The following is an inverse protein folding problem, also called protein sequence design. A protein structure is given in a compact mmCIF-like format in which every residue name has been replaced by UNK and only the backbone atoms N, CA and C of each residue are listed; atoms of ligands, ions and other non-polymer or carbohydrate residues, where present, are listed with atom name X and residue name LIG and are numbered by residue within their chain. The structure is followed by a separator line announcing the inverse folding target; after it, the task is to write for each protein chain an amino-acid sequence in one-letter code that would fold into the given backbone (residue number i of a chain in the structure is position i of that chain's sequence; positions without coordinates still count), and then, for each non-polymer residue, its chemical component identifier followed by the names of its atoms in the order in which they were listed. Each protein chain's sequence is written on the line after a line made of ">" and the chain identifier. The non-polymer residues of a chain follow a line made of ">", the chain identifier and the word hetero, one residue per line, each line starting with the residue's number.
data_IF_074456262848
#
_entry.id   IF_074456262848
#
_cell.length_a   1.000
_cell.length_b   1.000
_cell.length_c   1.000
_cell.angle_alpha   90.00
_cell.angle_beta   90.00
_cell.angle_gamma   90.00
#
_symmetry.space_group_name_H-M   'P 1'
#
loop_
_entity.id
_entity.type
_entity.pdbx_description
1 polymer ?
#
# COMPACT_ATOMS: atom_id res chain seq x y z
N UNK A 1 -13.19 6.65 27.20
CA UNK A 1 -13.00 6.45 25.85
C UNK A 1 -13.62 5.21 24.90
N UNK A 2 -12.08 4.50 25.27
CA UNK A 2 -12.60 2.63 24.60
C UNK A 2 -12.85 2.16 24.95
N UNK A 3 -13.54 2.38 26.09
CA UNK A 3 -14.72 1.15 26.82
C UNK A 3 -15.93 1.24 26.33
N UNK A 4 -16.03 2.84 25.80
CA UNK A 4 -17.52 2.97 25.10
C UNK A 4 -17.68 2.86 23.48
N UNK A 5 -16.33 2.30 23.16
CA UNK A 5 -16.67 2.07 21.91
C UNK A 5 -17.64 0.25 21.52
N UNK A 6 -18.84 0.50 20.89
CA UNK A 6 -19.38 -0.40 20.70
C UNK A 6 -18.42 -1.38 18.86
N UNK A 7 -17.72 -2.11 19.88
CA UNK A 7 -16.97 -3.58 19.37
C UNK A 7 -17.58 -4.51 18.23
N UNK A 8 -19.17 -4.54 18.86
CA UNK A 8 -20.10 -5.43 18.03
C UNK A 8 -20.71 -4.42 16.62
N UNK A 9 -20.89 -3.32 16.86
CA UNK A 9 -21.18 -2.35 15.81
C UNK A 9 -20.33 -2.12 14.87
N UNK A 10 -19.64 -1.77 15.02
CA UNK A 10 -17.47 -1.58 14.37
C UNK A 10 -17.81 -3.39 13.68
N UNK A 11 -17.64 -4.43 14.12
CA UNK A 11 -17.90 -5.83 14.04
C UNK A 11 -18.44 -5.98 12.75
N UNK A 12 -19.39 -5.19 12.77
CA UNK A 12 -21.02 -5.97 11.88
C UNK A 12 -20.47 -4.62 10.78
N UNK A 13 -20.39 -3.17 11.07
CA UNK A 13 -19.68 -2.70 9.91
C UNK A 13 -18.86 -3.15 9.07
N UNK A 14 -17.71 -3.56 9.38
CA UNK A 14 -17.08 -3.73 9.35
C UNK A 14 -16.83 -5.06 7.97
N UNK A 15 -17.89 -6.11 8.65
CA UNK A 15 -18.25 -7.02 7.85
C UNK A 15 -19.15 -6.62 6.55
N UNK A 16 -20.02 -5.68 7.34
CA UNK A 16 -20.80 -5.43 5.73
C UNK A 16 -20.20 -4.46 4.72
N UNK A 17 -19.24 -4.20 4.88
CA UNK A 17 -18.63 -3.27 3.62
C UNK A 17 -17.92 -4.43 2.88
N UNK A 18 -17.65 -5.13 3.71
CA UNK A 18 -16.94 -6.36 2.64
C UNK A 18 -17.78 -7.32 2.35
N UNK A 19 -18.66 -7.80 2.67
CA UNK A 19 -20.20 -8.20 2.10
C UNK A 19 -20.57 -8.05 1.04
N UNK A 20 -20.66 -6.33 1.09
CA UNK A 20 -21.43 -5.58 -0.26
C UNK A 20 -20.82 -5.72 -0.93
N UNK A 21 -19.82 -5.76 -0.98
CA UNK A 21 -18.36 -6.10 -2.09
C UNK A 21 -18.16 -7.19 -2.92
N UNK A 22 -18.59 -8.43 -1.70
CA UNK A 22 -18.28 -9.69 -2.40
C UNK A 22 -19.82 -9.90 -3.18
N UNK A 23 -20.72 -9.58 -2.39
CA UNK A 23 -21.97 -9.47 -3.00
C UNK A 23 -22.17 -8.97 -4.34
N UNK A 24 -21.52 -7.43 -5.11
CA UNK A 24 -21.51 -6.69 -5.71
C UNK A 24 -20.35 -8.05 -6.68
N UNK A 25 -20.03 -8.11 -6.36
CA UNK A 25 -18.74 -9.06 -7.31
C UNK A 25 -20.03 -10.44 -7.42
N UNK A 26 -20.30 -11.29 -6.75
CA UNK A 26 -21.33 -12.13 -7.25
C UNK A 26 -22.45 -11.97 -7.93
N UNK A 27 -23.31 -11.03 -7.99
CA UNK A 27 -23.99 -10.26 -9.05
C UNK A 27 -23.58 -10.02 -10.13
N UNK A 28 -22.32 -9.31 -10.50
CA UNK A 28 -22.16 -9.37 -11.67
C UNK A 28 -21.74 -10.79 -12.35
N UNK A 29 -20.85 -11.71 -11.28
CA UNK A 29 -20.91 -13.05 -12.25
C UNK A 29 -22.02 -13.63 -12.65
N UNK A 30 -22.92 -13.58 -11.90
CA UNK A 30 -24.65 -14.19 -12.14
C UNK A 30 -24.81 -13.46 -13.19
N UNK A 31 -25.22 -12.41 -13.32
CA UNK A 31 -25.19 -11.49 -14.54
C UNK A 31 -24.87 -11.53 -15.70
N UNK A 32 -23.48 -12.59 -15.78
CA UNK A 32 -23.05 -12.78 -16.24
C UNK A 32 -23.03 -14.26 -16.86
N UNK A 33 -23.32 -15.10 -16.23
CA UNK A 33 -23.60 -16.26 -15.89
C UNK A 33 -25.00 -17.19 -16.69
N UNK A 34 -26.11 -15.60 -16.40
CA UNK A 34 -27.07 -15.83 -16.54
C UNK A 34 -27.75 -15.20 -17.56
N UNK A 35 -26.77 -14.64 -18.40
CA UNK A 35 -27.09 -13.98 -20.14
C UNK A 35 -27.34 -15.03 -20.91
N UNK A 36 -28.06 -14.42 -21.40
CA UNK A 36 -28.77 -15.62 -22.72
C UNK A 36 -27.58 -15.70 -23.50
N UNK A 37 -27.30 -14.58 -24.20
CA UNK A 37 -26.32 -14.00 -25.33
C UNK A 37 -24.36 -14.81 -24.69
N UNK A 38 -24.15 -14.85 -23.67
CA UNK A 38 -22.46 -14.63 -23.11
C UNK A 38 -22.94 -16.35 -22.98
N UNK A 39 -23.98 -17.11 -22.66
CA UNK A 39 -23.97 -18.24 -22.26
C UNK A 39 -23.65 -19.10 -23.63
N UNK A 40 -24.29 -18.47 -25.04
CA UNK A 40 -24.09 -19.18 -26.37
C UNK A 40 -23.00 -18.68 -26.95
N UNK A 41 -21.61 -17.67 -26.51
CA UNK A 41 -20.65 -17.38 -26.95
C UNK A 41 -19.70 -17.84 -26.51
N UNK A 42 -19.51 -18.26 -24.85
CA UNK A 42 -18.54 -18.48 -23.91
C UNK A 42 -18.59 -19.98 -23.97
N UNK A 43 -17.19 -21.06 -23.99
CA UNK A 43 -16.59 -22.37 -23.49
C UNK A 43 -17.67 -22.60 -22.31
N UNK A 44 -18.18 -24.09 -22.89
CA UNK A 44 -18.55 -24.70 -21.57
C UNK A 44 -17.48 -24.96 -20.09
N UNK A 45 -16.57 -25.13 -20.51
CA UNK A 45 -15.31 -25.02 -19.83
C UNK A 45 -15.73 -23.52 -18.45
N UNK A 46 -15.67 -22.68 -19.53
CA UNK A 46 -15.26 -21.09 -18.83
C UNK A 46 -17.10 -21.02 -18.32
N UNK A 47 -18.06 -21.16 -18.63
CA UNK A 47 -19.15 -21.27 -17.89
C UNK A 47 -19.08 -21.78 -16.72
N UNK A 48 -18.69 -23.16 -16.42
CA UNK A 48 -18.47 -24.50 -15.51
C UNK A 48 -17.40 -23.48 -14.45
N UNK A 49 -16.55 -22.71 -15.04
CA UNK A 49 -15.53 -22.12 -13.97
C UNK A 49 -16.21 -20.91 -13.03
N UNK A 50 -17.03 -20.06 -14.19
CA UNK A 50 -17.55 -18.97 -13.69
C UNK A 50 -18.80 -19.62 -12.59
N UNK A 51 -19.40 -20.87 -12.66
CA UNK A 51 -20.39 -21.53 -11.75
C UNK A 51 -19.52 -22.29 -10.46
N UNK A 52 -18.78 -22.37 -10.39
CA UNK A 52 -17.47 -22.96 -9.47
C UNK A 52 -17.08 -21.84 -8.94
N UNK A 53 -16.77 -20.72 -8.74
CA UNK A 53 -16.36 -19.47 -8.58
C UNK A 53 -17.70 -18.62 -7.95
N UNK A 54 -19.11 -18.64 -8.80
CA UNK A 54 -19.96 -18.28 -7.81
C UNK A 54 -20.59 -19.02 -6.45
N UNK A 55 -20.29 -20.51 -6.52
CA UNK A 55 -20.58 -21.48 -4.96
C UNK A 55 -19.04 -21.55 -3.79
N UNK A 56 -18.00 -21.07 -4.93
CA UNK A 56 -17.19 -20.39 -3.74
C UNK A 56 -17.12 -19.15 -3.22
N UNK A 57 -18.04 -18.35 -3.44
CA UNK A 57 -17.80 -17.00 -3.48
C UNK A 57 -19.20 -16.85 -1.87
N UNK A 58 -20.26 -17.82 -2.54
CA UNK A 58 -21.63 -18.16 -1.59
C UNK A 58 -20.76 -18.95 -0.57
N UNK A 59 -19.84 -19.51 -0.36
CA UNK A 59 -19.58 -20.74 0.78
C UNK A 59 -18.84 -19.55 1.94
N UNK A 60 -17.54 -18.73 1.40
CA UNK A 60 -16.86 -18.06 1.28
C UNK A 60 -17.17 -16.81 2.36
N UNK A 61 -18.30 -16.24 1.77
CA UNK A 61 -19.50 -15.28 2.31
C UNK A 61 -19.96 -15.27 4.25
N UNK A 62 -20.30 -16.41 4.21
CA UNK A 62 -20.40 -15.68 5.66
C UNK A 62 -19.87 -16.60 6.37
N UNK A 63 -18.63 -17.33 6.29
CA UNK A 63 -17.09 -17.52 6.70
C UNK A 63 -16.58 -16.10 6.73
N UNK A 64 -16.43 -15.52 5.75
CA UNK A 64 -15.47 -13.78 6.38
C UNK A 64 -16.57 -12.72 7.53
N UNK A 65 -17.73 -12.79 6.57
CA UNK A 65 -18.75 -11.92 7.96
C UNK A 65 -18.44 -12.52 9.29
N UNK A 66 -18.80 -14.08 9.54
CA UNK A 66 -18.65 -14.61 11.12
C UNK A 66 -17.03 -14.43 11.67
N UNK A 67 -16.11 -14.57 10.69
CA UNK A 67 -14.42 -14.45 11.23
C UNK A 67 -14.05 -12.64 11.36
N UNK A 68 -14.89 -11.69 11.34
CA UNK A 68 -14.48 -10.12 10.75
C UNK A 68 -15.56 -9.63 12.33
N UNK A 69 -16.82 -10.48 12.68
CA UNK A 69 -17.06 -10.04 13.72
C UNK A 69 -16.64 -10.73 15.36
N UNK A 70 -16.07 -11.84 14.82
CA UNK A 70 -15.31 -12.56 15.65
C UNK A 70 -14.29 -11.91 15.98
N UNK A 71 -13.45 -11.92 15.10
CA UNK A 71 -12.44 -10.72 15.74
C UNK A 71 -12.35 -9.19 16.21
N UNK A 72 -13.56 -8.67 15.50
CA UNK A 72 -13.88 -7.24 16.65
C UNK A 72 -13.89 -7.66 17.79
N UNK A 73 -14.75 -8.70 18.23
CA UNK A 73 -15.17 -9.12 19.67
C UNK A 73 -14.24 -9.42 20.60
N UNK A 74 -13.11 -10.30 19.97
CA UNK A 74 -11.57 -10.60 20.55
C UNK A 74 -10.44 -9.75 21.03
N UNK A 75 -11.06 -8.45 19.56
CA UNK A 75 -10.42 -7.27 19.86
C UNK A 75 -11.02 -6.27 21.32
N UNK A 76 -12.28 -6.18 21.37
CA UNK A 76 -12.90 -5.47 22.63
C UNK A 76 -12.32 -6.18 23.63
N UNK A 77 -12.67 -7.47 24.10
CA UNK A 77 -12.42 -8.19 24.79
C UNK A 77 -11.09 -7.93 25.46
N UNK A 78 -10.08 -7.85 24.94
CA UNK A 78 -8.74 -8.09 24.91
C UNK A 78 -8.17 -6.31 25.59
N UNK A 79 -9.04 -5.01 24.89
CA UNK A 79 -8.77 -4.01 25.03
C UNK A 79 -9.39 -4.12 26.37
N UNK A 80 -10.84 -4.17 26.72
CA UNK A 80 -11.59 -4.13 28.06
C UNK A 80 -10.57 -4.71 29.61
N UNK A 81 -9.93 -6.21 28.76
CA UNK A 81 -9.62 -6.63 29.63
C UNK A 81 -7.94 -5.87 30.24
N UNK A 82 -7.59 -5.41 29.28
CA UNK A 82 -6.39 -4.65 29.46
C UNK A 82 -6.65 -3.15 29.94
N UNK A 83 -7.58 -2.53 30.07
CA UNK A 83 -8.04 -1.58 30.96
C UNK A 83 -8.68 -1.79 32.25
N UNK A 84 -9.41 -2.67 32.74
CA UNK A 84 -9.65 -3.63 33.77
C UNK A 84 -8.17 -3.89 34.37
N UNK A 85 -7.23 -4.36 34.09
CA UNK A 85 -5.81 -4.67 34.44
C UNK A 85 -4.67 -3.53 34.87
N UNK A 86 -5.50 -2.39 33.95
CA UNK A 86 -4.59 -0.99 34.44
C UNK A 86 -5.20 -0.64 35.32
N UNK A 87 -3.97 -0.54 36.74
CA UNK A 87 -4.43 -0.28 38.28
C UNK A 87 -4.04 1.17 38.47
N UNK A 88 -3.87 2.26 36.88
CA UNK A 88 -3.41 3.73 37.21
C UNK A 88 -2.20 3.62 37.75
N UNK A 89 -1.65 4.78 37.43
CA UNK A 89 0.13 5.16 38.24
C UNK A 89 -0.61 5.48 39.48
N UNK A 90 -0.36 5.44 40.80
CA UNK A 90 -0.40 5.14 41.78
C UNK A 90 0.65 6.64 41.67
N UNK A 91 -0.08 8.19 42.69
CA UNK A 91 0.50 8.76 42.93
C UNK A 91 1.61 8.36 43.94
N UNK A 92 2.78 8.53 43.55
CA UNK A 92 4.65 8.09 44.28
C UNK A 92 4.37 9.47 44.86
N UNK A 93 4.48 9.25 46.42
CA UNK A 93 4.88 10.36 47.05
C UNK A 93 6.71 10.18 47.44
N UNK A 94 7.18 11.16 46.13
CA UNK A 94 8.67 10.61 45.87
C UNK A 94 9.13 11.97 45.41
N UNK A 95 10.38 12.52 45.48
CA UNK A 95 11.23 13.64 45.23
C UNK A 95 11.53 13.83 43.47
N UNK A 96 10.83 15.10 43.15
CA UNK A 96 11.21 15.40 41.70
C UNK A 96 12.05 15.05 41.17
N UNK A 97 12.64 14.34 40.47
CA UNK A 97 14.54 14.43 39.77
C UNK A 97 14.87 12.84 38.60
N UNK A 98 13.72 11.77 38.99
CA UNK A 98 14.49 10.34 37.99
C UNK A 98 13.69 10.45 36.60
N UNK A 99 13.77 10.01 35.68
CA UNK A 99 12.61 9.65 34.96
C UNK A 99 12.63 8.04 34.83
N UNK A 100 11.84 7.57 35.19
CA UNK A 100 11.74 6.00 35.41
C UNK A 100 10.99 5.47 34.00
N UNK A 101 12.26 4.82 33.31
CA UNK A 101 11.53 4.10 32.27
C UNK A 101 10.59 2.98 32.86
N UNK A 102 9.15 3.04 32.65
CA UNK A 102 8.27 1.78 32.75
C UNK A 102 8.60 0.89 31.18
N UNK A 103 9.28 -0.20 30.79
CA UNK A 103 9.21 -1.30 30.51
C UNK A 103 7.98 -1.85 30.32
N UNK A 104 7.12 -1.50 29.25
CA UNK A 104 6.04 -2.14 28.68
C UNK A 104 6.79 -3.74 28.53
N UNK A 105 6.35 -4.41 29.56
CA UNK A 105 6.21 -6.04 28.66
C UNK A 105 5.54 -6.67 27.62
N UNK A 106 6.33 -6.52 26.85
CA UNK A 106 5.54 -7.21 25.34
C UNK A 106 5.15 -8.57 25.52
N UNK A 107 3.65 -7.95 24.75
CA UNK A 107 2.68 -9.25 25.24
C UNK A 107 2.37 -10.43 23.93
N UNK A 108 3.16 -11.44 23.98
CA UNK A 108 2.97 -12.67 23.04
C UNK A 108 2.28 -12.78 22.11
N UNK A 109 2.39 -12.52 20.51
CA UNK A 109 1.35 -12.48 19.88
C UNK A 109 0.15 -13.82 19.57
N UNK A 110 -1.28 -13.24 19.34
CA UNK A 110 -2.60 -14.45 19.25
C UNK A 110 -1.81 -15.40 18.83
N UNK A 111 -1.44 -16.81 19.55
CA UNK A 111 -1.38 -17.89 18.50
C UNK A 111 -3.41 -18.37 17.95
N UNK A 112 -2.80 -19.23 16.73
CA UNK A 112 -3.79 -19.36 16.26
C UNK A 112 -3.47 -19.81 15.06
N UNK A 113 -2.69 -19.32 13.79
CA UNK A 113 -3.09 -18.98 12.61
C UNK A 113 -1.13 -19.03 11.50
N UNK A 114 -0.99 -20.58 12.42
CA UNK A 114 0.58 -21.04 11.82
C UNK A 114 0.33 -22.40 10.98
N UNK A 115 0.43 -22.69 9.49
CA UNK A 115 0.74 -23.55 9.08
C UNK A 115 2.22 -24.37 9.88
N UNK A 116 1.86 -25.13 10.17
CA UNK A 116 3.01 -26.69 11.08
C UNK A 116 4.02 -26.16 9.76
N UNK A 117 5.62 -25.64 10.11
CA UNK A 117 6.44 -25.90 9.79
C UNK A 117 7.06 -24.55 8.63
N UNK A 118 6.69 -23.58 9.17
CA UNK A 118 7.10 -22.45 8.07
C UNK A 118 7.83 -21.20 9.13
N UNK A 119 9.23 -21.27 9.67
CA UNK A 119 9.88 -20.19 10.75
C UNK A 119 9.15 -19.09 10.39
N UNK A 120 8.21 -18.54 11.30
CA UNK A 120 7.82 -16.83 11.43
C UNK A 120 9.00 -16.00 10.98
N UNK A 121 8.70 -15.73 9.55
CA UNK A 121 9.20 -14.56 9.09
C UNK A 121 8.17 -13.34 9.87
N UNK A 122 9.42 -12.80 11.36
CA UNK A 122 9.16 -11.45 11.98
C UNK A 122 8.48 -10.32 10.46
N UNK A 123 7.51 -10.37 10.26
CA UNK A 123 7.49 -9.12 8.97
C UNK A 123 7.78 -7.81 9.94
N UNK A 124 9.13 -7.26 9.31
CA UNK A 124 9.70 -6.07 9.43
C UNK A 124 8.74 -4.98 9.74
N UNK A 125 8.57 -4.20 10.96
CA UNK A 125 7.42 -3.16 9.87
C UNK A 125 7.48 -2.01 9.56
N UNK A 126 7.31 -1.42 8.63
CA UNK A 126 7.81 -0.44 7.94
C UNK A 126 6.56 0.92 8.06
N UNK A 127 7.22 1.85 8.87
CA UNK A 127 5.96 3.01 9.11
C UNK A 127 6.25 4.06 8.02
N UNK A 128 7.08 3.78 7.37
CA UNK A 128 7.14 4.58 6.06
C UNK A 128 6.11 3.94 4.89
N UNK A 129 6.12 2.61 4.72
CA UNK A 129 5.09 2.00 4.25
C UNK A 129 4.06 2.37 4.86
N UNK A 130 3.24 2.37 5.67
CA UNK A 130 2.10 2.54 6.78
C UNK A 130 2.11 3.89 6.34
N UNK A 131 2.38 4.63 6.21
CA UNK A 131 2.31 6.31 6.17
C UNK A 131 1.87 6.62 4.83
N UNK A 132 2.71 6.00 3.68
CA UNK A 132 2.76 5.70 2.10
C UNK A 132 0.94 5.69 1.78
N UNK A 133 0.51 4.17 2.35
CA UNK A 133 -1.02 3.82 2.17
C UNK A 133 -1.94 5.14 2.74
N UNK A 134 -1.26 5.80 4.00
CA UNK A 134 -2.15 6.70 4.49
C UNK A 134 -2.35 7.73 3.65
N UNK A 135 -1.49 8.19 3.03
CA UNK A 135 -1.32 9.68 2.30
C UNK A 135 -2.18 9.10 0.97
N UNK A 136 -2.04 8.33 0.23
CA UNK A 136 -2.96 7.72 -1.18
C UNK A 136 -3.67 7.60 -0.64
N UNK A 137 -4.81 7.17 0.27
CA UNK A 137 -6.27 7.02 1.10
C UNK A 137 -6.47 8.19 0.92
N UNK A 138 -6.04 9.35 1.72
CA UNK A 138 -6.38 10.79 1.59
C UNK A 138 -6.24 11.42 0.28
N UNK A 139 -5.27 10.79 -0.57
CA UNK A 139 -5.16 12.25 -1.81
C UNK A 139 -6.50 11.31 -2.50
N UNK A 140 -6.57 10.43 -2.68
CA UNK A 140 -7.63 9.27 -3.79
C UNK A 140 -8.86 9.64 -3.45
N UNK A 141 -9.37 9.87 -1.89
CA UNK A 141 -10.50 10.59 -1.36
C UNK A 141 -10.68 12.03 -1.91
N UNK A 142 -9.77 12.77 -2.00
CA UNK A 142 -9.59 14.21 -2.32
C UNK A 142 -10.16 14.39 -3.45
N UNK A 143 -9.67 13.19 -4.68
CA UNK A 143 -9.15 13.70 -5.76
C UNK A 143 -10.67 12.84 -6.66
N UNK A 144 -10.83 11.65 -5.72
CA UNK A 144 -12.47 11.37 -5.88
C UNK A 144 -14.02 12.48 -5.30
N UNK A 145 -14.14 13.12 -5.05
CA UNK A 145 -14.86 13.98 -3.86
C UNK A 145 -14.73 15.52 -5.20
N UNK A 146 -13.57 15.82 -5.42
CA UNK A 146 -13.48 16.86 -6.79
C UNK A 146 -13.77 16.22 -7.84
N UNK A 147 -13.75 15.50 -8.35
CA UNK A 147 -14.01 14.60 -9.92
C UNK A 147 -16.06 14.82 -9.84
N UNK A 148 -16.40 13.99 -8.59
CA UNK A 148 -17.66 13.88 -8.74
C UNK A 148 -18.39 15.48 -8.46
N UNK A 149 -17.41 16.60 -8.01
CA UNK A 149 -18.29 17.76 -7.92
C UNK A 149 -17.84 18.23 -9.46
N UNK A 150 -16.61 18.09 -9.68
CA UNK A 150 -16.62 18.72 -11.24
C UNK A 150 -17.81 18.32 -12.24
N UNK A 151 -17.91 16.67 -12.13
CA UNK A 151 -19.35 16.28 -13.10
C UNK A 151 -20.30 16.53 -12.57
N UNK A 152 -20.80 16.79 -11.77
CA UNK A 152 -21.55 17.04 -11.14
C UNK A 152 -21.80 18.89 -11.42
N UNK A 153 -21.09 19.76 -11.73
CA UNK A 153 -21.00 20.72 -12.08
C UNK A 153 -21.00 20.95 -13.46
N UNK A 154 -20.85 20.21 -14.29
CA UNK A 154 -20.61 20.16 -15.97
C UNK A 154 -19.38 20.69 -15.84
N UNK A 155 -18.23 20.55 -15.68
CA UNK A 155 -17.28 21.12 -15.57
C UNK A 155 -16.21 20.63 -17.19
N UNK A 156 -15.68 21.31 -17.69
CA UNK A 156 -14.74 20.92 -18.70
C UNK A 156 -14.05 19.65 -19.09
N UNK A 157 -14.08 18.86 -19.97
CA UNK A 157 -13.61 17.47 -20.19
C UNK A 157 -11.87 17.81 -19.72
N UNK A 158 -11.60 18.80 -19.81
CA UNK A 158 -9.98 18.86 -19.54
C UNK A 158 -9.61 19.24 -18.11
N UNK A 159 -11.22 19.75 -17.07
CA UNK A 159 -10.63 19.73 -15.55
C UNK A 159 -11.41 18.20 -15.27
N UNK A 160 -12.15 17.44 -15.61
CA UNK A 160 -12.68 16.04 -15.22
C UNK A 160 -10.98 14.99 -15.46
N UNK A 161 -10.56 15.42 -16.65
CA UNK A 161 -9.40 14.57 -17.15
C UNK A 161 -8.36 14.67 -16.16
N UNK A 162 -8.17 16.06 -15.70
CA UNK A 162 -6.84 16.69 -14.63
C UNK A 162 -7.24 15.33 -13.43
N UNK A 163 -8.38 15.34 -12.77
CA UNK A 163 -8.91 14.78 -11.54
C UNK A 163 -8.91 13.07 -11.77
N UNK A 164 -8.90 13.24 -13.10
CA UNK A 164 -8.66 11.08 -13.65
C UNK A 164 -7.45 11.14 -13.65
N UNK A 165 -6.48 11.93 -14.09
CA UNK A 165 -4.94 11.70 -13.77
C UNK A 165 -4.76 11.17 -12.84
N UNK A 166 -4.93 12.03 -12.23
CA UNK A 166 -4.91 12.06 -10.42
C UNK A 166 -5.16 10.80 -9.93
N UNK A 167 -6.18 10.42 -10.01
CA UNK A 167 -6.37 8.78 -9.39
C UNK A 167 -5.78 8.34 -10.22
N UNK A 168 -5.43 8.24 -11.18
CA UNK A 168 -4.55 7.21 -12.15
C UNK A 168 -2.99 6.79 -11.65
N UNK A 169 -2.66 8.34 -11.00
CA UNK A 169 -1.45 8.31 -10.12
C UNK A 169 -1.24 7.36 -8.97
N UNK A 170 -2.62 7.61 -8.18
CA UNK A 170 -2.43 6.73 -7.41
C UNK A 170 -2.52 4.68 -7.73
N UNK A 171 -3.27 5.00 -8.32
CA UNK A 171 -3.20 3.70 -9.13
C UNK A 171 -1.95 2.96 -9.10
N UNK A 172 -1.37 3.81 -9.99
CA UNK A 172 0.07 3.41 -9.94
C UNK A 172 1.17 3.17 -9.22
N UNK A 173 1.01 3.86 -8.37
CA UNK A 173 1.71 3.89 -6.65
C UNK A 173 1.29 3.31 -5.88
N UNK A 174 0.23 2.73 -5.45
CA UNK A 174 -0.46 1.12 -5.05
C UNK A 174 0.27 0.24 -5.83
N UNK A 175 0.08 0.03 -7.29
CA UNK A 175 0.50 -1.15 -7.70
C UNK A 175 1.70 -1.31 -7.38
N UNK A 176 3.02 -0.35 -7.88
CA UNK A 176 4.07 0.00 -7.22
C UNK A 176 4.83 -1.33 -6.70
N UNK A 177 4.07 -0.03 -5.05
CA UNK A 177 4.20 -0.61 -3.89
C UNK A 177 3.83 -1.88 -3.48
N UNK A 178 2.74 -2.43 -3.87
CA UNK A 178 2.28 -4.30 -3.16
C UNK A 178 2.98 -4.53 -4.51
N UNK A 179 3.80 -4.48 -5.46
CA UNK A 179 4.87 -5.13 -6.19
C UNK A 179 6.43 -5.46 -5.42
N UNK A 180 6.51 -4.25 -5.11
CA UNK A 180 7.47 -4.32 -4.28
C UNK A 180 7.54 -5.08 -2.95
N UNK A 181 6.27 -4.80 -2.32
CA UNK A 181 6.02 -5.96 -1.46
C UNK A 181 6.06 -7.54 -1.54
N UNK A 182 5.48 -7.97 -2.43
CA UNK A 182 5.26 -9.29 -3.12
C UNK A 182 6.65 -9.73 -3.41
N UNK A 183 7.60 -8.99 -4.26
CA UNK A 183 8.41 -9.58 -4.42
C UNK A 183 9.85 -9.08 -4.30
N UNK A 184 10.27 -8.58 -3.32
CA UNK A 184 11.40 -8.00 -2.94
C UNK A 184 11.53 -7.70 -1.11
N UNK A 185 10.05 -7.51 -0.70
CA UNK A 185 9.87 -7.82 0.69
C UNK A 185 9.42 -8.95 1.64
N UNK A 186 9.87 -10.17 0.85
CA UNK A 186 10.21 -11.66 1.45
C UNK A 186 11.46 -11.92 1.36
N UNK A 187 12.49 -12.13 0.34
CA UNK A 187 13.54 -12.91 0.87
C UNK A 187 14.33 -12.15 1.51
N UNK A 188 15.47 -12.45 2.55
CA UNK A 188 16.10 -11.96 3.32
C UNK A 188 17.43 -11.11 2.54
N UNK A 189 18.06 -9.60 2.47
CA UNK A 189 17.26 -8.95 3.37
C UNK A 189 15.92 -8.45 2.66
N UNK A 190 14.47 -8.21 3.83
CA UNK A 190 14.02 -7.54 2.99
C UNK A 190 13.94 -6.14 2.57
N UNK A 191 13.60 -5.86 1.37
CA UNK A 191 13.42 -4.26 1.31
C UNK A 191 12.51 -3.53 1.51
N UNK A 192 13.14 -2.26 2.51
CA UNK A 192 11.53 -1.09 3.71
C UNK A 192 12.05 -0.26 2.04
N UNK A 193 11.03 0.60 2.01
CA UNK A 193 10.65 1.87 1.90
C UNK A 193 11.28 2.87 2.66
N UNK A 194 12.18 3.50 1.98
CA UNK A 194 12.68 5.01 2.56
C UNK A 194 12.31 6.17 2.10
N UNK A 195 11.42 6.33 0.92
CA UNK A 195 10.67 7.69 0.22
C UNK A 195 9.19 6.69 -0.15
N UNK A 196 8.07 7.43 -0.04
CA UNK A 196 7.14 6.79 -1.41
C UNK A 196 6.06 7.88 -0.98
N UNK A 197 5.45 7.85 -1.71
CA UNK A 197 3.96 9.01 -2.47
C UNK A 197 3.74 10.54 -0.99
N UNK A 198 4.30 11.30 -1.74
CA UNK A 198 3.94 12.58 -0.81
C UNK A 198 5.11 14.11 -1.76
N UNK A 199 4.38 15.02 -1.41
CA UNK A 199 4.87 16.39 -1.87
C UNK A 199 6.24 16.63 -1.80
N UNK A 200 6.93 16.42 -3.04
CA UNK A 200 8.81 17.06 -3.04
C UNK A 200 9.55 16.36 -3.97
N UNK A 201 10.68 16.96 -3.95
CA UNK A 201 11.60 16.59 -5.06
C UNK A 201 11.87 15.36 -4.89
N UNK A 202 12.12 14.21 -6.21
CA UNK A 202 12.77 12.93 -5.86
C UNK A 202 12.33 12.50 -7.10
N UNK A 203 12.17 10.90 -6.74
CA UNK A 203 11.43 9.74 -7.32
C UNK A 203 10.13 9.44 -6.56
N UNK A 204 9.07 8.34 -7.15
CA UNK A 204 8.40 8.00 -6.82
C UNK A 204 8.11 7.25 -5.43
N UNK A 205 9.03 6.31 -5.48
CA UNK A 205 9.68 5.86 -4.43
C UNK A 205 11.03 5.03 -4.49
N UNK A 206 11.07 5.41 -3.34
CA UNK A 206 12.91 4.85 -2.52
C UNK A 206 12.36 3.29 -1.67
N UNK A 207 13.38 2.19 -2.29
CA UNK A 207 13.48 0.99 -0.99
C UNK A 207 14.78 0.40 -0.52
N UNK A 208 15.13 0.01 0.02
CA UNK A 208 16.51 -0.08 0.99
C UNK A 208 16.28 -1.58 1.00
N UNK A 209 17.65 -2.40 0.61
CA UNK A 209 17.90 -3.72 1.64
C UNK A 209 19.16 -2.92 2.51
N UNK A 210 18.86 -4.25 3.90
CA UNK A 210 20.10 -3.76 4.99
C UNK A 210 20.43 -5.37 5.17
N UNK A 211 21.67 -4.63 5.80
CA UNK A 211 22.51 -6.19 5.82
C UNK A 211 21.72 -6.09 7.57
N UNK A 212 22.66 -7.08 8.02
CA UNK A 212 22.16 -7.47 9.92
C UNK A 212 22.62 -6.75 10.65
N UNK A 213 23.42 -5.69 10.08
CA UNK A 213 23.69 -4.36 10.99
C UNK A 213 22.88 -3.14 10.92
N UNK A 214 22.29 -3.39 9.85
CA UNK A 214 21.19 -1.63 9.31
C UNK A 214 21.91 -1.37 8.69
N UNK A 215 22.95 -1.53 7.80
CA UNK A 215 23.87 -0.80 6.52
C UNK A 215 23.16 -1.34 6.03
N UNK A 216 23.09 0.07 4.56
CA UNK A 216 22.41 -0.49 3.21
C UNK A 216 23.36 -1.11 2.29
N UNK A 217 22.76 -1.86 1.62
CA UNK A 217 23.18 -2.97 1.18
C UNK A 217 22.79 -2.27 -0.95
N UNK A 218 21.38 -2.16 -0.55
CA UNK A 218 20.81 -2.05 -2.45
C UNK A 218 20.06 -1.26 -1.77
N UNK A 219 19.57 0.00 -2.63
CA UNK A 219 18.68 0.60 -3.43
C UNK A 219 17.96 0.20 -4.25
N UNK A 220 17.10 0.61 -4.00
CA UNK A 220 15.73 0.10 -5.71
C UNK A 220 14.73 1.54 -5.88
N UNK A 221 14.81 2.75 -7.09
CA UNK A 221 15.03 3.62 -7.26
C UNK A 221 13.45 3.29 -7.99
N UNK A 222 12.47 3.57 -8.15
CA UNK A 222 10.79 3.32 -8.40
C UNK A 222 10.14 4.36 -8.90
N UNK A 223 9.81 4.01 -10.16
CA UNK A 223 9.18 5.50 -11.18
C UNK A 223 8.21 4.11 -11.03
N UNK A 224 6.62 5.15 -10.59
CA UNK A 224 5.45 4.01 -10.45
C UNK A 224 4.44 4.40 -11.90
N UNK A 225 3.82 3.98 -12.65
CA UNK A 225 2.54 3.93 -13.65
C UNK A 225 1.76 3.95 -13.65
N UNK A 226 0.85 4.40 -13.89
CA UNK A 226 -0.66 4.15 -14.09
C UNK A 226 -1.14 3.08 -15.35
N UNK A 227 -1.85 2.33 -15.43
CA UNK A 227 -2.39 1.86 -16.68
C UNK A 227 -2.33 2.61 -17.85
N UNK A 228 -1.42 1.51 -18.42
CA UNK A 228 -0.89 2.09 -20.19
C UNK A 228 -0.07 3.99 -19.68
N UNK A 229 0.03 4.35 -18.86
CA UNK A 229 1.17 5.54 -19.48
C UNK A 229 2.58 4.80 -19.46
N UNK A 230 3.22 6.02 -20.07
CA UNK A 230 4.61 5.66 -20.70
C UNK A 230 5.52 6.71 -19.71
N UNK A 231 6.79 6.52 -20.19
CA UNK A 231 7.57 7.36 -19.07
C UNK A 231 7.74 8.70 -20.35
N UNK A 232 7.72 9.78 -19.74
CA UNK A 232 8.02 10.85 -20.15
C UNK A 232 9.67 11.65 -20.11
N UNK A 233 9.30 12.77 -20.62
CA UNK A 233 10.57 13.98 -20.86
C UNK A 233 10.31 15.04 -20.11
N UNK A 234 11.67 15.37 -19.29
CA UNK A 234 11.17 16.99 -18.44
C UNK A 234 11.78 17.80 -19.64
N UNK A 235 11.55 18.78 -19.22
CA UNK A 235 11.71 20.07 -20.01
C UNK A 235 13.10 20.24 -20.61
N UNK A 236 13.99 19.73 -19.58
CA UNK A 236 15.18 19.31 -19.89
C UNK A 236 15.56 18.50 -20.85
N UNK A 237 14.56 17.85 -22.08
CA UNK A 237 15.08 16.53 -22.79
C UNK A 237 15.37 14.71 -21.76
N UNK A 238 15.38 15.35 -20.70
CA UNK A 238 15.91 13.87 -19.81
C UNK A 238 14.60 13.02 -19.71
N UNK A 239 14.72 11.97 -19.89
CA UNK A 239 13.42 10.63 -20.24
C UNK A 239 14.07 10.41 -18.50
N UNK A 240 13.00 9.84 -17.62
CA UNK A 240 12.16 9.78 -16.77
C UNK A 240 13.05 8.15 -16.44
N UNK A 241 13.69 8.37 -16.13
CA UNK A 241 14.41 6.67 -15.26
C UNK A 241 16.02 6.70 -15.91
N UNK A 242 16.54 7.50 -16.43
CA UNK A 242 17.93 8.34 -17.04
C UNK A 242 18.27 8.15 -16.07
N UNK A 243 19.85 7.82 -16.29
CA UNK A 243 20.84 8.35 -15.48
C UNK A 243 20.80 9.75 -14.52
N UNK A 244 20.79 10.87 -15.93
CA UNK A 244 20.79 12.30 -15.64
C UNK A 244 19.80 12.91 -15.12
N UNK A 245 18.63 12.03 -15.56
CA UNK A 245 17.04 12.47 -14.58
C UNK A 245 17.20 11.56 -13.38
N UNK A 246 17.51 11.25 -13.19
CA UNK A 246 17.87 10.32 -11.46
C UNK A 246 18.66 11.12 -10.96
N UNK A 247 19.76 11.27 -11.62
CA UNK A 247 21.07 12.04 -10.44
C UNK A 247 20.27 13.70 -10.63
N UNK A 248 19.91 14.52 -11.14
CA UNK A 248 18.73 15.92 -11.45
C UNK A 248 17.69 15.66 -9.87
N UNK A 249 17.08 14.75 -9.86
CA UNK A 249 16.11 14.20 -8.76
C UNK A 249 17.10 13.70 -7.28
N UNK A 250 17.67 13.30 -7.37
CA UNK A 250 18.63 12.71 -6.09
C UNK A 250 19.19 14.45 -5.87
N UNK A 251 20.05 15.22 -6.81
CA UNK A 251 20.79 16.56 -6.55
C UNK A 251 19.63 17.62 -5.91
N UNK A 252 18.00 17.79 -6.72
CA UNK A 252 17.07 18.05 -5.84
C UNK A 252 16.68 17.80 -4.56
N UNK A 253 16.74 16.78 -3.98
CA UNK A 253 16.44 15.79 -2.60
C UNK A 253 17.40 16.53 -1.52
N UNK A 254 18.71 16.21 -2.09
CA UNK A 254 19.47 16.69 -1.48
C UNK A 254 19.73 18.09 -0.81
N UNK A 255 19.20 18.81 -1.98
CA UNK A 255 19.62 20.57 -1.90
C UNK A 255 18.39 21.05 -1.61
N UNK A 256 17.50 20.66 -0.91
CA UNK A 256 15.85 20.74 -0.72
C UNK A 256 15.69 21.87 0.37
N UNK A 257 15.28 22.79 0.43
CA UNK A 257 15.19 23.91 1.59
C UNK A 257 13.98 23.91 2.00
N UNK A 258 13.19 22.96 1.24
CA UNK A 258 11.63 22.93 1.94
C UNK A 258 11.20 21.53 2.03
N UNK A 259 11.88 20.64 1.98
CA UNK A 259 11.90 19.46 2.42
C UNK A 259 13.37 18.83 3.14
N UNK A 260 13.90 19.93 3.90
CA UNK A 260 14.91 19.33 4.67
C UNK A 260 15.26 17.42 4.75
N UNK A 261 14.60 17.15 5.21
CA UNK A 261 14.29 15.97 5.83
C UNK A 261 14.53 14.54 4.57
N UNK A 262 14.38 14.75 3.49
CA UNK A 262 15.16 14.46 2.41
C UNK A 262 16.36 14.96 1.88
N UNK A 263 17.17 15.38 2.85
CA UNK A 263 18.43 15.90 2.03
C UNK A 263 19.29 14.68 2.02
N UNK A 264 19.46 14.17 3.08
CA UNK A 264 20.33 13.11 3.92
C UNK A 264 19.74 11.71 3.01
N UNK A 265 18.80 11.53 2.50
CA UNK A 265 18.43 10.21 1.71
C UNK A 265 19.25 10.73 0.15
N UNK A 266 18.83 12.01 -0.28
CA UNK A 266 19.34 12.21 -1.58
C UNK A 266 20.70 12.49 -1.37
N UNK A 267 21.54 12.26 -0.32
CA UNK A 267 23.05 12.54 -0.53
C UNK A 267 23.64 11.32 -0.13
N UNK A 268 23.18 10.17 0.41
CA UNK A 268 23.07 8.43 0.52
C UNK A 268 23.17 7.99 -0.68
N UNK A 269 21.66 8.30 -1.80
CA UNK A 269 21.89 7.80 -2.89
C UNK A 269 22.64 8.31 -4.47
N UNK A 270 23.43 9.63 -3.81
CA UNK A 270 24.28 10.19 -4.82
C UNK A 270 25.70 9.33 -4.32
N UNK A 271 25.66 8.75 -3.08
CA UNK A 271 27.22 8.40 -2.92
C UNK A 271 27.11 6.88 -3.03
N UNK A 272 25.75 6.25 -3.01
CA UNK A 272 25.42 5.07 -3.52
C UNK A 272 26.89 4.40 -3.79
N UNK A 273 26.63 4.48 -5.09
CA UNK A 273 28.19 3.94 -5.90
C UNK A 273 29.61 4.04 -5.62
N UNK A 274 29.95 5.52 -4.74
CA UNK A 274 31.04 5.35 -4.38
C UNK A 274 31.45 4.57 -3.29
N UNK A 275 29.78 4.13 -2.12
CA UNK A 275 30.00 3.38 -1.51
C UNK A 275 29.67 1.78 -1.63
N UNK A 276 29.57 1.44 -2.96
CA UNK A 276 29.46 0.05 -3.25
C UNK A 276 28.43 -0.27 -2.85
N UNK A 277 27.53 0.14 -2.66
CA UNK A 277 26.41 -0.28 -2.44
C UNK A 277 25.41 -0.17 -3.55
N UNK A 278 24.70 -1.39 -3.79
CA UNK A 278 24.26 -1.30 -5.39
C UNK A 278 22.81 -0.58 -5.86
N UNK A 279 22.20 -0.07 -6.57
CA UNK A 279 21.41 0.80 -6.89
C UNK A 279 20.33 0.02 -8.27
N UNK A 280 19.33 -0.22 -7.88
CA UNK A 280 18.36 -1.29 -9.24
C UNK A 280 17.62 -0.26 -9.30
N UNK A 281 16.95 0.49 -10.73
CA UNK A 281 16.03 1.00 -10.98
C UNK A 281 14.72 -0.07 -11.84
N UNK A 282 13.65 0.98 -11.36
CA UNK A 282 12.42 -0.37 -11.78
C UNK A 282 11.14 0.79 -12.12
N UNK A 283 10.77 0.39 -13.59
CA UNK A 283 9.59 1.28 -13.38
C UNK A 283 8.48 -0.08 -13.47
N UNK A 284 7.62 0.40 -12.82
CA UNK A 284 6.37 -0.40 -12.45
C UNK A 284 4.96 -0.02 -12.84
N UNK A 285 4.18 -0.32 -13.49
CA UNK A 285 2.94 -0.41 -13.97
C UNK A 285 2.20 -0.92 -13.34
N UNK A 286 1.03 -0.17 -13.51
CA UNK A 286 -0.02 -1.17 -12.63
C UNK A 286 -0.99 -1.52 -14.04
N UNK A 287 -1.66 -2.92 -13.80
CA UNK A 287 -2.28 -3.75 -14.20
C UNK A 287 -3.43 -3.36 -13.86
N UNK A 288 -4.94 -3.11 -14.96
CA UNK A 288 -5.78 -2.93 -14.53
C UNK A 288 -6.57 -4.06 -15.39
N UNK A 289 -7.88 -4.46 -15.19
CA UNK A 289 -9.04 -5.26 -15.72
C UNK A 289 -10.27 -4.51 -14.72
N UNK A 290 -10.63 -4.59 -15.98
CA UNK A 290 -11.98 -4.02 -15.42
C UNK A 290 -11.97 -2.71 -14.60
N UNK A 291 -11.36 -2.27 -14.71
CA UNK A 291 -11.45 -1.04 -14.29
C UNK A 291 -10.98 -1.35 -12.36
N UNK A 292 -10.41 -2.22 -11.98
CA UNK A 292 -10.05 -3.17 -10.92
C UNK A 292 -8.13 -3.04 -11.06
N UNK A 293 -7.48 -2.42 -10.22
CA UNK A 293 -6.05 -2.90 -10.04
C UNK A 293 -6.02 -4.28 -9.74
N UNK A 294 -5.25 -5.67 -10.30
CA UNK A 294 -5.02 -6.23 -10.27
C UNK A 294 -3.43 -7.13 -9.66
N UNK A 295 -2.65 -5.90 -10.38
CA UNK A 295 -1.12 -5.70 -9.55
C UNK A 295 -0.28 -4.91 -10.38
N UNK A 296 1.27 -5.37 -10.60
CA UNK A 296 1.68 -4.61 -11.28
C UNK A 296 2.96 -5.27 -12.70
N UNK A 297 3.43 -5.03 -13.27
CA UNK A 297 4.60 -5.24 -14.03
C UNK A 297 5.52 -4.31 -14.56
N UNK A 298 6.25 -5.12 -14.96
CA UNK A 298 8.06 -4.56 -14.83
C UNK A 298 7.38 -3.63 -16.72
N UNK A 299 8.12 -2.05 -16.61
CA UNK A 299 8.26 -1.24 -17.84
C UNK A 299 9.68 -1.66 -18.32
N UNK A 300 10.47 -1.34 -19.66
CA UNK A 300 11.82 -1.58 -19.79
C UNK A 300 11.90 -0.09 -19.51
N UNK A 301 13.33 -0.10 -18.98
CA UNK A 301 14.02 0.91 -18.75
C UNK A 301 14.43 1.89 -19.67
N UNK A 302 14.41 3.65 -20.35
CA UNK A 302 14.83 4.07 -21.23
C UNK A 302 16.01 3.60 -21.66
N UNK A 303 16.23 3.56 -23.18
CA UNK A 303 17.53 3.11 -23.66
C UNK A 303 18.38 3.78 -23.33
N UNK A 304 19.30 4.35 -22.50
CA UNK A 304 20.48 5.27 -22.87
C UNK A 304 21.56 4.96 -23.91
N UNK A 305 21.29 5.99 -24.80
CA UNK A 305 22.29 6.20 -25.70
C UNK A 305 23.07 6.63 -25.14
N UNK A 306 24.47 6.37 -25.06
CA UNK A 306 25.87 6.73 -24.27
C UNK A 306 26.41 7.78 -25.27
#
# INVERSE_FOLDING_TARGET
>A
YLRALNWHDIGKQAAGEVTDKINGLRDALKEITDSFILRHTLPDEALAGMQTTLRQLDDITPKITRGMQQAAQEIGQKVNKALDDYQGIKPSSGTVGQPHKTVAKELAPPKGNELPGAKPVKRIRNPILDKHYEKLAEYEARYQKRLDEAIKNGDSANRIGAFKAKLTEVKGERAASAYMEKHFAKPPPPAQMELGFGPGPGVDQIWAKRDENGKVIEYFIVEAKGPGAKLQKNSKGFTQMDDRWIKMNLERMKNSKKYPERNQLGEELLNAKSNRIKTNKLVIEAIEENGNIIGGKLQPLPITRG
#
